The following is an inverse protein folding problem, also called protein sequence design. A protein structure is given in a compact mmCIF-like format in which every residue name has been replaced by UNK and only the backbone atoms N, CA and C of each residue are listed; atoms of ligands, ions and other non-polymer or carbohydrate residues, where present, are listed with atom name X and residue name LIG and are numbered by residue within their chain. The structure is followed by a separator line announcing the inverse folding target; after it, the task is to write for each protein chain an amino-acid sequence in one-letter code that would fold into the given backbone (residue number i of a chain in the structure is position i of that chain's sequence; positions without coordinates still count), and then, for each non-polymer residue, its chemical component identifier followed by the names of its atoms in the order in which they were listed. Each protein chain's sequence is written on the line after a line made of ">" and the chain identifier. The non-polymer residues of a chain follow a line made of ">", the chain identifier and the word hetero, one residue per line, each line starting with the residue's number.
data_IF_430043640992
#
_entry.id   IF_430043640992
#
_cell.length_a   1.000
_cell.length_b   1.000
_cell.length_c   1.000
_cell.angle_alpha   90.00
_cell.angle_beta   90.00
_cell.angle_gamma   90.00
#
_symmetry.space_group_name_H-M   'P 1'
#
loop_
_entity.id
_entity.type
_entity.pdbx_description
1 polymer ?
#
# COMPACT_ATOMS: atom_id res chain seq x y z
N UNK A 1 5.69 42.53 -59.73
CA UNK A 1 4.92 41.71 -59.59
C UNK A 1 5.70 40.42 -59.56
N UNK A 2 6.76 40.07 -57.87
CA UNK A 2 7.21 38.82 -58.13
C UNK A 2 6.45 37.95 -57.38
N UNK A 3 5.81 36.56 -57.88
CA UNK A 3 5.07 35.64 -57.14
C UNK A 3 6.02 34.38 -56.37
N UNK A 4 5.02 34.77 -54.97
CA UNK A 4 5.94 33.82 -54.19
C UNK A 4 5.96 32.52 -54.22
N UNK A 5 7.37 31.51 -54.22
CA UNK A 5 7.45 30.46 -54.66
C UNK A 5 6.60 29.29 -53.67
N UNK A 6 6.10 28.36 -54.05
CA UNK A 6 5.40 27.78 -53.76
C UNK A 6 6.26 26.55 -52.43
N UNK A 7 6.09 26.43 -51.52
CA UNK A 7 6.23 25.50 -50.26
C UNK A 7 6.98 24.38 -50.51
N UNK A 8 8.13 24.11 -50.31
CA UNK A 8 8.87 22.73 -50.84
C UNK A 8 8.18 21.68 -50.34
N UNK A 9 7.85 20.03 -50.83
CA UNK A 9 7.43 19.02 -50.17
C UNK A 9 8.02 18.69 -48.56
N UNK A 10 7.08 18.56 -48.05
CA UNK A 10 7.10 17.78 -46.58
C UNK A 10 8.36 16.78 -46.13
N UNK A 11 8.98 16.63 -45.39
CA UNK A 11 10.16 15.52 -45.60
C UNK A 11 9.44 14.13 -45.00
N UNK A 12 10.08 13.26 -45.12
CA UNK A 12 9.50 11.85 -44.95
C UNK A 12 9.74 11.93 -43.30
N UNK A 13 8.13 10.98 -42.45
CA UNK A 13 7.96 10.70 -41.03
C UNK A 13 9.04 10.55 -40.90
N UNK A 14 9.58 10.53 -39.52
CA UNK A 14 10.38 10.12 -39.16
C UNK A 14 10.53 8.39 -38.37
N UNK A 15 11.39 7.52 -37.85
CA UNK A 15 10.98 5.98 -37.72
C UNK A 15 9.96 6.37 -35.85
N UNK A 16 9.35 5.28 -35.98
CA UNK A 16 8.90 5.00 -35.03
C UNK A 16 9.43 5.00 -33.52
N UNK A 17 8.66 5.67 -32.58
CA UNK A 17 10.21 5.78 -31.70
C UNK A 17 10.03 4.55 -30.58
N UNK A 18 10.86 4.29 -29.82
CA UNK A 18 11.24 3.09 -29.04
C UNK A 18 9.85 2.25 -28.26
N UNK A 19 9.48 0.94 -28.26
CA UNK A 19 8.38 0.65 -27.66
C UNK A 19 8.75 -0.37 -26.42
N UNK A 20 9.72 0.72 -25.52
CA UNK A 20 9.54 0.29 -24.47
C UNK A 20 8.35 0.42 -23.72
N UNK A 21 7.64 -0.36 -22.65
CA UNK A 21 6.48 -1.34 -22.21
C UNK A 21 7.18 -0.30 -21.14
N UNK A 22 6.34 0.79 -20.81
CA UNK A 22 6.11 1.71 -19.74
C UNK A 22 4.95 1.16 -18.70
N UNK A 23 6.60 0.32 -18.08
CA UNK A 23 5.22 -0.13 -16.41
C UNK A 23 5.21 1.15 -16.14
N UNK A 24 3.10 0.90 -15.75
CA UNK A 24 2.23 1.72 -15.77
C UNK A 24 2.70 2.38 -13.68
N UNK A 25 3.53 1.76 -12.83
CA UNK A 25 3.78 2.23 -11.77
C UNK A 25 2.78 2.28 -10.67
N UNK A 26 1.94 1.26 -10.99
CA UNK A 26 0.87 0.62 -10.02
C UNK A 26 1.21 -0.08 -9.15
N UNK A 27 0.98 -0.13 -8.05
CA UNK A 27 1.45 -0.25 -6.28
C UNK A 27 0.47 -1.89 -6.08
N UNK A 28 1.14 -3.12 -5.48
CA UNK A 28 0.01 -3.68 -5.20
C UNK A 28 0.69 -3.68 -4.09
N UNK A 29 -0.26 -3.61 -2.35
CA UNK A 29 0.25 -4.12 -1.10
C UNK A 29 -0.70 -5.17 -0.32
N UNK A 30 0.46 -6.27 -0.25
CA UNK A 30 -0.19 -7.21 0.74
C UNK A 30 0.14 -7.70 2.42
N UNK A 31 -1.01 -7.89 3.07
CA UNK A 31 -0.48 -7.78 4.24
C UNK A 31 -0.49 -9.25 4.59
N UNK A 32 0.38 -10.00 5.89
CA UNK A 32 0.07 -11.32 5.80
C UNK A 32 -0.36 -11.76 6.42
N UNK A 33 -0.92 -10.73 7.97
CA UNK A 33 -1.52 -11.20 9.06
C UNK A 33 -0.63 -12.18 9.76
N UNK A 34 0.29 -12.22 10.05
CA UNK A 34 1.78 -12.78 10.70
C UNK A 34 2.77 -12.25 11.13
N UNK A 35 3.77 -12.60 11.57
CA UNK A 35 5.43 -11.95 11.73
C UNK A 35 5.67 -12.63 10.77
N UNK A 36 5.73 -12.89 9.73
CA UNK A 36 6.41 -13.56 8.42
C UNK A 36 6.28 -12.43 7.22
N UNK A 37 7.00 -12.23 6.78
CA UNK A 37 7.13 -11.93 5.62
C UNK A 37 6.99 -12.37 4.18
N UNK A 38 6.20 -11.90 3.37
CA UNK A 38 5.80 -12.58 2.52
C UNK A 38 6.36 -12.09 0.78
N UNK A 39 6.24 -12.82 -0.10
CA UNK A 39 7.10 -12.51 -1.38
C UNK A 39 6.23 -11.98 -2.17
N UNK A 40 6.21 -10.75 -3.10
CA UNK A 40 5.48 -10.80 -4.55
C UNK A 40 4.74 -11.85 -5.09
N UNK A 41 4.04 -11.87 -5.94
CA UNK A 41 3.01 -12.89 -6.84
C UNK A 41 4.56 -12.54 -7.88
N UNK A 42 4.05 -13.78 -9.07
CA UNK A 42 4.67 -13.98 -9.98
C UNK A 42 4.43 -12.43 -10.73
N UNK A 43 5.50 -12.34 -11.79
CA UNK A 43 5.70 -11.27 -12.59
C UNK A 43 5.53 -10.38 -12.07
N UNK A 44 5.48 -9.46 -10.73
CA UNK A 44 6.14 -8.36 -9.56
C UNK A 44 7.12 -8.70 -9.51
N UNK A 45 7.51 -7.19 -9.11
CA UNK A 45 9.15 -6.88 -8.47
C UNK A 45 8.39 -6.19 -7.36
N UNK A 46 9.12 -6.68 -6.31
CA UNK A 46 9.28 -5.99 -4.78
C UNK A 46 10.07 -5.15 -4.79
N UNK A 47 9.17 -4.30 -3.84
CA UNK A 47 10.06 -2.71 -3.46
C UNK A 47 10.52 -3.07 -2.40
N UNK A 48 9.68 -2.94 -1.26
CA UNK A 48 9.92 -3.33 0.17
C UNK A 48 9.02 -4.19 1.00
N UNK A 49 9.16 -4.16 2.10
CA UNK A 49 8.68 -5.10 3.04
C UNK A 49 8.46 -4.38 4.49
N UNK A 50 7.45 -4.66 5.05
CA UNK A 50 7.48 -3.78 6.20
C UNK A 50 6.01 -4.37 7.33
N UNK A 51 5.87 -3.52 8.06
CA UNK A 51 4.87 -3.66 9.51
C UNK A 51 3.68 -2.97 8.55
N UNK A 52 2.60 -3.73 8.94
CA UNK A 52 1.00 -3.35 8.50
C UNK A 52 0.34 -1.87 9.04
N UNK A 53 0.62 -1.07 9.16
CA UNK A 53 0.01 0.07 9.52
C UNK A 53 -1.61 0.07 9.30
N UNK A 54 -2.14 0.71 9.98
CA UNK A 54 -3.76 0.28 10.16
C UNK A 54 -4.45 1.90 9.96
N UNK A 55 -4.08 3.18 11.49
CA UNK A 55 -4.15 4.19 11.76
C UNK A 55 -3.17 4.51 12.93
N UNK A 56 -3.14 6.04 12.38
CA UNK A 56 -2.97 6.62 13.82
C UNK A 56 -3.48 7.29 14.19
N UNK A 57 -3.63 7.48 15.87
CA UNK A 57 -4.24 8.38 16.71
C UNK A 57 -3.34 9.77 17.67
N UNK A 58 -3.74 11.29 17.11
CA UNK A 58 -2.55 12.12 17.61
C UNK A 58 -3.88 13.02 18.04
N UNK A 59 -3.58 13.47 19.10
CA UNK A 59 -4.66 14.90 19.54
C UNK A 59 -6.06 14.50 19.74
N UNK A 60 -6.40 12.94 20.00
CA UNK A 60 -7.76 12.41 20.05
C UNK A 60 -8.01 12.76 18.71
N UNK A 61 -7.23 12.64 17.66
CA UNK A 61 -7.64 12.06 15.98
C UNK A 61 -7.26 11.47 15.50
N UNK A 62 -8.07 10.42 14.89
CA UNK A 62 -7.72 9.31 13.89
C UNK A 62 -7.44 9.51 12.26
N UNK A 63 -6.37 9.44 11.90
CA UNK A 63 -5.70 9.28 10.51
C UNK A 63 -5.62 7.34 10.11
N UNK A 64 -6.04 7.40 9.36
CA UNK A 64 -6.29 6.09 8.92
C UNK A 64 -5.50 5.70 7.05
N UNK A 65 -5.08 4.62 7.22
CA UNK A 65 -4.54 4.26 5.90
C UNK A 65 -5.64 3.76 5.09
N UNK A 66 -5.49 3.58 4.12
CA UNK A 66 -5.88 2.43 2.94
C UNK A 66 -4.95 1.31 2.94
N UNK A 67 -5.62 0.00 3.59
CA UNK A 67 -4.94 -0.96 3.42
C UNK A 67 -3.96 -1.85 2.28
N UNK A 68 -5.45 -0.98 0.80
CA UNK A 68 -4.52 -1.43 -0.22
C UNK A 68 -3.46 -0.28 -1.14
N UNK A 69 -3.08 0.71 0.22
CA UNK A 69 -2.52 1.62 -0.46
C UNK A 69 -0.49 1.79 0.04
N UNK A 70 -0.10 2.03 -0.55
CA UNK A 70 1.30 1.80 -0.06
C UNK A 70 2.01 2.48 1.66
N UNK A 71 0.83 3.21 2.33
CA UNK A 71 1.29 4.36 2.90
C UNK A 71 0.73 3.19 4.23
N UNK A 72 -0.15 2.21 4.28
CA UNK A 72 0.19 1.06 5.09
C UNK A 72 0.89 0.29 5.36
N UNK A 73 2.30 0.12 4.54
CA UNK A 73 2.80 -0.45 4.87
C UNK A 73 4.52 0.28 4.81
N UNK A 74 4.52 0.12 6.81
CA UNK A 74 5.89 1.03 6.83
C UNK A 74 7.10 -0.14 7.22
N UNK A 75 8.25 0.45 6.56
CA UNK A 75 9.17 0.11 6.60
C UNK A 75 9.93 -0.06 7.87
N UNK A 76 9.57 0.40 9.03
CA UNK A 76 10.07 0.59 10.22
C UNK A 76 8.65 0.39 11.06
N UNK A 77 8.61 -0.54 12.00
CA UNK A 77 7.68 -0.52 13.47
C UNK A 77 8.17 0.54 14.40
N UNK A 78 7.06 0.90 14.75
CA UNK A 78 7.25 1.79 15.98
C UNK A 78 5.91 2.12 17.33
N UNK A 79 6.20 2.25 18.56
CA UNK A 79 4.80 2.49 18.74
C UNK A 79 4.37 4.01 18.73
N UNK A 80 5.11 4.93 18.47
CA UNK A 80 5.24 6.04 18.02
C UNK A 80 6.13 6.73 16.78
N UNK A 81 4.99 6.16 16.08
CA UNK A 81 6.14 6.26 14.41
C UNK A 81 5.82 7.85 13.90
N UNK A 82 5.23 9.13 15.07
CA UNK A 82 5.46 10.65 14.36
C UNK A 82 5.68 11.36 15.45
N UNK A 83 6.44 12.45 14.94
CA UNK A 83 6.47 13.69 16.01
C UNK A 83 5.74 14.46 16.14
N UNK A 84 5.33 15.26 17.10
CA UNK A 84 3.92 16.45 16.86
C UNK A 84 4.51 17.86 17.00
N UNK A 85 4.28 18.66 16.26
CA UNK A 85 5.19 19.79 16.10
C UNK A 85 4.26 20.48 16.39
N UNK A 86 4.44 22.03 17.49
CA UNK A 86 3.87 22.96 17.49
C UNK A 86 5.01 24.35 17.71
N UNK A 87 4.42 25.37 16.89
CA UNK A 87 5.47 26.44 17.06
C UNK A 87 7.01 26.44 16.83
N UNK A 88 7.35 25.38 15.76
CA UNK A 88 9.07 25.32 15.70
C UNK A 88 9.52 24.49 16.57
N UNK A 89 8.66 23.93 17.87
CA UNK A 89 9.23 23.22 18.69
C UNK A 89 8.77 21.62 18.54
N UNK A 90 9.55 20.68 18.50
CA UNK A 90 8.89 19.29 18.17
C UNK A 90 9.15 18.34 19.17
N UNK A 91 8.06 17.54 19.56
CA UNK A 91 7.91 17.00 20.71
C UNK A 91 7.60 15.43 19.84
N UNK A 92 8.71 14.13 20.30
CA UNK A 92 8.53 13.08 19.74
C UNK A 92 8.18 12.20 21.03
N UNK A 93 6.94 12.66 22.20
CA UNK A 93 6.60 11.90 23.12
C UNK A 93 4.84 12.67 23.49
N UNK A 94 4.41 12.75 22.28
CA UNK A 94 3.05 12.85 22.91
C UNK A 94 2.41 11.77 23.97
N UNK A 95 1.75 12.41 25.81
CA UNK A 95 1.61 11.53 26.40
C UNK A 95 0.23 10.45 25.86
N UNK A 96 -0.21 10.59 24.97
CA UNK A 96 -1.58 10.36 24.29
C UNK A 96 -1.67 9.82 23.22
N UNK A 97 -0.87 9.77 22.42
CA UNK A 97 -0.79 9.44 21.13
C UNK A 97 -0.63 8.22 20.77
N UNK A 98 -1.66 7.02 19.65
CA UNK A 98 -1.48 6.05 19.81
C UNK A 98 -1.42 5.33 18.33
N UNK A 99 -0.87 4.29 18.06
CA UNK A 99 -0.35 3.73 16.74
C UNK A 99 -1.49 2.81 16.49
N UNK A 100 -1.90 2.31 15.75
CA UNK A 100 -2.78 1.04 15.36
C UNK A 100 -2.44 0.31 14.33
N UNK A 101 -1.63 -1.34 14.24
CA UNK A 101 -1.49 -2.27 13.42
C UNK A 101 -2.26 -3.37 13.47
N UNK A 102 -2.31 -4.02 12.09
CA UNK A 102 -2.69 -4.91 11.99
C UNK A 102 -2.51 -6.36 12.87
N UNK A 103 -2.69 -7.06 13.54
CA UNK A 103 -2.21 -8.21 14.37
C UNK A 103 -1.97 -9.33 13.63
N UNK A 104 -1.67 -10.04 14.21
CA UNK A 104 -1.21 -11.59 13.86
C UNK A 104 -2.21 -12.73 14.40
N UNK A 105 -2.20 -13.88 14.40
CA UNK A 105 -2.80 -14.98 14.94
C UNK A 105 -2.20 -15.40 16.15
N UNK A 106 -1.59 -14.35 16.76
CA UNK A 106 -0.79 -14.77 18.07
C UNK A 106 -1.52 -15.00 19.50
N UNK A 107 -1.89 -15.39 20.31
CA UNK A 107 -2.26 -15.41 21.28
C UNK A 107 -2.65 -14.27 22.34
N UNK A 108 -3.87 -13.54 22.27
CA UNK A 108 -4.03 -12.35 22.89
C UNK A 108 -3.73 -12.19 24.23
N UNK A 109 -2.47 -11.44 24.58
CA UNK A 109 -1.40 -11.29 25.63
C UNK A 109 -2.26 -10.76 27.31
N UNK A 110 -2.17 -11.60 28.01
CA UNK A 110 -3.25 -11.00 29.73
C UNK A 110 -2.61 -9.51 30.35
N UNK A 111 -1.76 -9.51 29.44
CA UNK A 111 -0.95 -7.66 29.88
C UNK A 111 -0.14 -7.08 28.93
N UNK A 112 -0.46 -6.18 28.73
CA UNK A 112 0.78 -5.35 27.49
C UNK A 112 1.97 -5.90 27.56
N UNK A 113 2.42 -5.87 26.12
CA UNK A 113 3.68 -6.37 25.33
C UNK A 113 4.58 -5.27 25.56
N UNK A 114 5.70 -5.40 25.79
CA UNK A 114 6.64 -4.34 25.40
C UNK A 114 8.06 -4.47 24.67
N UNK A 115 9.00 -4.00 24.36
CA UNK A 115 10.01 -4.21 23.71
C UNK A 115 9.75 -5.12 22.28
N UNK A 116 10.57 -6.34 22.36
CA UNK A 116 10.70 -6.95 21.22
C UNK A 116 9.79 -8.01 21.02
N UNK A 117 9.16 -8.21 22.13
CA UNK A 117 7.90 -9.47 22.60
C UNK A 117 6.38 -8.78 21.78
N UNK A 118 6.58 -7.24 21.36
CA UNK A 118 5.73 -6.93 20.53
C UNK A 118 5.50 -7.62 19.03
N UNK A 119 7.04 -8.09 18.42
CA UNK A 119 7.42 -8.18 17.19
C UNK A 119 5.97 -9.70 16.69
N UNK A 120 6.18 -10.34 17.37
CA UNK A 120 5.21 -11.33 16.85
C UNK A 120 3.60 -10.96 17.13
N UNK A 121 3.23 -9.94 17.45
CA UNK A 121 1.83 -9.55 17.47
C UNK A 121 1.79 -8.41 16.42
N UNK A 122 2.80 -8.23 15.41
CA UNK A 122 2.44 -7.19 14.37
C UNK A 122 2.38 -7.92 13.03
N UNK A 123 1.55 -7.67 12.22
CA UNK A 123 1.69 -7.91 11.18
C UNK A 123 2.28 -7.68 9.86
N UNK A 124 3.15 -8.46 9.04
CA UNK A 124 4.12 -7.77 8.39
C UNK A 124 3.39 -7.37 6.74
N UNK A 125 3.95 -6.97 5.70
CA UNK A 125 3.45 -6.57 4.35
C UNK A 125 4.58 -6.54 4.14
N UNK A 126 4.07 -6.70 2.66
CA UNK A 126 4.79 -6.23 1.26
C UNK A 126 4.68 -5.41 -0.01
N UNK A 127 5.36 -4.43 -0.53
CA UNK A 127 4.72 -3.65 -1.37
C UNK A 127 5.30 -3.67 -3.06
N UNK A 128 4.89 -4.43 -3.98
CA UNK A 128 4.96 -4.78 -5.17
C UNK A 128 4.82 -3.74 -6.29
N UNK A 129 5.77 -3.40 -7.21
CA UNK A 129 5.22 -3.07 -8.44
C UNK A 129 4.67 -4.02 -9.16
N UNK A 130 3.05 -3.57 -9.83
CA UNK A 130 2.18 -4.51 -10.65
C UNK A 130 2.15 -3.62 -11.90
N UNK A 131 1.70 -4.59 -13.26
CA UNK A 131 2.01 -4.59 -14.57
C UNK A 131 0.43 -3.53 -14.57
N UNK A 132 -0.54 -3.61 -13.79
CA UNK A 132 -1.86 -3.52 -13.86
C UNK A 132 -2.50 -2.84 -12.20
N UNK A 133 -3.44 -2.01 -12.08
CA UNK A 133 -4.60 -1.69 -10.94
C UNK A 133 -4.85 -3.51 -9.84
N UNK A 134 -4.70 -3.23 -8.93
CA UNK A 134 -5.88 -4.50 -8.41
C UNK A 134 -7.06 -3.81 -7.87
N UNK A 135 -8.33 -4.31 -8.05
CA UNK A 135 -9.45 -4.26 -7.32
C UNK A 135 -9.75 -5.42 -6.50
N UNK A 136 -10.59 -5.30 -5.56
CA UNK A 136 -11.64 -6.15 -4.78
C UNK A 136 -13.03 -6.07 -5.25
N UNK A 137 -13.05 -7.66 -5.36
CA UNK A 137 -15.31 -7.99 -5.95
C UNK A 137 -15.54 -8.62 -4.51
N UNK A 138 -16.39 -7.80 -4.35
CA UNK A 138 -17.59 -7.97 -3.23
C UNK A 138 -18.49 -9.18 -3.45
N UNK A 139 -19.59 -10.27 -3.08
CA UNK A 139 -20.24 -11.22 -3.62
C UNK A 139 -21.36 -10.92 -2.59
N UNK A 140 -21.02 -10.32 -0.96
CA UNK A 140 -22.31 -9.96 -0.15
C UNK A 140 -23.44 -11.11 -0.76
N UNK A 141 -22.86 -12.23 -0.58
CA UNK A 141 -22.78 -13.79 -0.42
C UNK A 141 -22.02 -14.64 0.57
N UNK A 142 -22.21 -15.82 0.59
CA UNK A 142 -21.06 -16.67 1.26
C UNK A 142 -20.00 -17.98 0.00
N UNK A 143 -20.89 -17.46 -1.39
CA UNK A 143 -19.89 -17.57 -2.22
C UNK A 143 -18.79 -16.91 -2.71
N UNK A 144 -17.72 -17.28 -3.05
CA UNK A 144 -16.78 -16.65 -3.95
C UNK A 144 -16.73 -15.62 -4.90
N UNK A 145 -17.05 -14.53 -5.20
CA UNK A 145 -17.23 -13.62 -6.47
C UNK A 145 -16.21 -13.97 -7.46
N UNK A 146 -16.37 -14.25 -8.45
CA UNK A 146 -15.61 -14.30 -9.77
C UNK A 146 -14.74 -13.28 -9.96
N UNK A 147 -13.52 -13.36 -10.97
CA UNK A 147 -13.23 -11.75 -11.15
C UNK A 147 -13.81 -11.74 -13.01
N UNK A 148 -13.58 -9.96 -13.31
CA UNK A 148 -14.28 -9.76 -14.52
C UNK A 148 -13.57 -10.63 -15.38
N UNK A 149 -14.05 -10.72 -16.52
CA UNK A 149 -13.43 -11.32 -17.66
C UNK A 149 -11.92 -10.47 -18.30
N UNK A 150 -11.32 -11.22 -18.58
CA UNK A 150 -9.59 -11.05 -18.73
C UNK A 150 -8.62 -10.20 -17.36
N UNK A 151 -9.36 -9.92 -16.19
CA UNK A 151 -8.77 -10.43 -14.86
C UNK A 151 -8.35 -11.61 -14.19
N UNK A 152 -7.25 -11.66 -13.65
CA UNK A 152 -6.33 -12.51 -12.63
C UNK A 152 -6.71 -12.30 -11.50
N UNK A 153 -7.21 -13.73 -11.03
CA UNK A 153 -7.34 -13.59 -9.35
C UNK A 153 -5.81 -13.39 -8.83
N UNK A 154 -5.46 -12.37 -7.71
CA UNK A 154 -4.47 -12.41 -6.64
C UNK A 154 -4.82 -13.51 -5.60
N UNK A 155 -5.71 -13.20 -4.80
CA UNK A 155 -5.93 -13.90 -3.46
C UNK A 155 -7.54 -14.02 -3.37
N UNK A 156 -8.15 -14.49 -2.07
CA UNK A 156 -9.16 -14.12 -1.82
C UNK A 156 -9.61 -14.16 -0.39
N UNK A 157 -10.19 -13.55 -0.26
CA UNK A 157 -10.56 -13.26 1.44
C UNK A 157 -12.29 -13.03 2.13
N UNK A 158 -12.38 -12.70 3.26
CA UNK A 158 -13.77 -11.40 3.79
C UNK A 158 -13.23 -9.77 3.44
N UNK A 159 -14.79 -9.57 3.18
CA UNK A 159 -15.08 -8.29 3.21
C UNK A 159 -14.78 -7.53 4.44
N UNK A 160 -13.55 -6.51 4.44
CA UNK A 160 -13.39 -6.02 5.59
C UNK A 160 -14.06 -4.72 5.36
N UNK A 161 -15.38 -3.94 5.89
CA UNK A 161 -15.99 -2.87 5.90
C UNK A 161 -15.29 -1.22 6.42
N UNK A 162 -14.85 -1.34 7.92
CA UNK A 162 -14.59 -0.35 8.75
C UNK A 162 -14.27 -1.37 10.10
N UNK A 163 -13.89 -0.56 11.11
CA UNK A 163 -12.68 -0.90 12.38
C UNK A 163 -13.93 0.51 13.19
N UNK A 164 -14.08 0.32 14.54
CA UNK A 164 -14.58 0.92 15.47
C UNK A 164 -13.59 1.50 16.29
N UNK A 165 -13.69 2.77 17.44
CA UNK A 165 -12.79 3.07 18.26
C UNK A 165 -14.15 2.70 19.46
#
# INVERSE_FOLDING_TARGET
>A
MDTPRAPGRSGDAGSPGPTTTFNSGFLLVMHSQSDTFLSCPADMTQLWTGYSLLYLEGQEKAHTQDLGQAGSCMCLFSTMPFPYCKMGMCDHVSCNDKSYWLSTAAAVPMMPVVGQDIQQHISCCVVCEAPSPAVAVHSQENSNPFCPTNWRSLWVGYSFLMFIQ
#
